data_IF_514945920694
#
_entry.id   IF_514945920694
#
_cell.length_a   1.000
_cell.length_b   1.000
_cell.length_c   1.000
_cell.angle_alpha   90.00
_cell.angle_beta   90.00
_cell.angle_gamma   90.00
#
_symmetry.space_group_name_H-M   'P 1'
#
loop_
_entity.id
_entity.type
_entity.pdbx_description
1 polymer ?
#
# COMPACT_ATOMS: atom_id res chain seq x y z
N UNK A 1 15.92 -10.69 24.86
CA UNK A 1 14.62 -10.69 25.17
C UNK A 1 13.90 -9.74 24.43
N UNK A 2 13.46 -10.03 23.34
CA UNK A 2 12.31 -8.87 22.63
C UNK A 2 11.24 -8.20 23.26
N UNK A 3 10.79 -7.17 23.84
CA UNK A 3 9.76 -6.78 24.30
C UNK A 3 8.18 -7.49 23.49
N UNK A 4 7.15 -7.51 24.55
CA UNK A 4 6.13 -8.52 24.05
C UNK A 4 5.16 -7.24 23.15
N UNK A 5 5.37 -7.60 21.67
CA UNK A 5 5.25 -6.71 21.19
C UNK A 5 3.54 -6.69 21.11
N UNK A 6 2.72 -5.66 21.27
CA UNK A 6 1.62 -5.42 21.25
C UNK A 6 1.21 -4.72 20.29
N UNK A 7 0.88 -5.94 19.16
CA UNK A 7 0.33 -5.55 17.90
C UNK A 7 -0.79 -4.54 18.07
N UNK A 8 -1.62 -3.44 17.84
CA UNK A 8 -3.20 -2.88 17.80
C UNK A 8 -3.02 -2.99 16.45
N UNK A 9 -4.17 -3.84 16.11
CA UNK A 9 -4.81 -4.24 14.98
C UNK A 9 -5.38 -2.47 14.36
N UNK A 10 -5.92 -1.72 15.27
CA UNK A 10 -6.51 -0.44 14.83
C UNK A 10 -5.53 0.32 14.31
N UNK A 11 -4.19 0.31 14.40
CA UNK A 11 -2.80 0.75 14.10
C UNK A 11 -2.38 0.18 12.44
N UNK A 12 -2.55 -0.74 12.67
CA UNK A 12 -2.15 -1.58 10.78
C UNK A 12 -3.27 -1.63 9.90
N UNK A 13 -4.52 -1.56 10.40
CA UNK A 13 -5.43 -1.00 9.73
C UNK A 13 -5.70 0.57 8.88
N UNK A 14 -4.77 1.47 10.17
CA UNK A 14 -4.71 2.98 9.77
C UNK A 14 -3.66 2.87 8.52
N UNK A 15 -2.46 2.59 9.19
CA UNK A 15 -1.57 2.37 8.07
C UNK A 15 -1.89 1.73 6.72
N UNK A 16 -2.23 0.41 6.93
CA UNK A 16 -3.24 0.00 5.67
C UNK A 16 -3.99 1.20 4.94
N UNK A 17 -4.72 1.74 5.25
CA UNK A 17 -5.20 2.83 4.75
C UNK A 17 -4.39 3.79 4.18
N UNK A 18 -3.33 4.25 4.92
CA UNK A 18 -2.60 5.56 4.79
C UNK A 18 -1.79 4.84 2.85
N UNK A 19 -1.19 3.91 2.80
CA UNK A 19 -0.26 3.43 2.25
C UNK A 19 -1.47 2.74 0.79
N UNK A 20 -2.84 2.49 1.25
CA UNK A 20 -3.55 2.46 0.00
C UNK A 20 -3.98 4.10 -0.79
N UNK A 21 -3.89 4.69 0.16
CA UNK A 21 -4.05 6.26 -0.22
C UNK A 21 -2.77 7.08 -1.02
N UNK A 22 -1.57 6.42 -0.66
CA UNK A 22 -0.72 6.53 -0.93
C UNK A 22 0.30 6.28 -2.71
N UNK A 23 -0.40 4.66 -2.26
CA UNK A 23 -0.68 4.00 -3.73
C UNK A 23 -1.07 4.39 -4.90
N UNK A 24 -2.70 5.23 -4.42
CA UNK A 24 -3.20 6.10 -5.49
C UNK A 24 -2.84 7.24 -5.64
N UNK A 25 -2.33 8.09 -4.67
CA UNK A 25 -1.77 9.09 -5.34
C UNK A 25 -0.80 9.09 -6.09
N UNK A 26 0.60 8.28 -5.68
CA UNK A 26 1.49 7.88 -6.87
C UNK A 26 0.67 7.50 -8.06
N UNK A 27 0.09 6.67 -8.37
CA UNK A 27 -0.58 5.67 -9.55
C UNK A 27 -1.02 7.25 -10.13
N UNK A 28 -2.21 8.26 -9.60
CA UNK A 28 -2.63 9.30 -10.08
C UNK A 28 -1.92 10.64 -10.40
N UNK A 29 -0.15 10.36 -9.97
CA UNK A 29 0.58 11.57 -10.88
C UNK A 29 0.01 11.55 -12.15
N UNK A 30 0.58 10.87 -12.81
CA UNK A 30 0.01 10.61 -14.53
C UNK A 30 1.07 11.43 -15.09
N UNK A 31 2.58 11.18 -14.62
CA UNK A 31 3.74 11.58 -15.21
C UNK A 31 3.76 11.26 -16.69
N UNK A 32 3.45 10.01 -16.80
CA UNK A 32 4.05 9.36 -18.01
C UNK A 32 2.96 10.33 -19.18
N UNK A 33 1.64 10.73 -18.51
CA UNK A 33 0.82 11.59 -19.57
C UNK A 33 1.58 12.89 -20.01
N UNK A 34 2.20 13.16 -18.81
CA UNK A 34 3.00 14.91 -18.87
C UNK A 34 4.30 14.69 -19.57
N UNK A 35 4.57 13.28 -19.77
CA UNK A 35 5.98 13.35 -20.46
C UNK A 35 5.69 12.89 -22.20
N UNK A 36 4.50 11.96 -22.52
CA UNK A 36 4.23 12.05 -23.13
C UNK A 36 3.54 13.61 -24.13
N UNK A 37 2.78 14.12 -24.01
CA UNK A 37 2.94 15.17 -24.24
C UNK A 37 3.82 16.42 -24.53
N UNK A 38 4.94 16.10 -23.04
CA UNK A 38 5.95 17.03 -23.73
C UNK A 38 6.78 16.16 -25.08
N UNK A 39 6.85 15.14 -25.29
CA UNK A 39 7.41 14.71 -26.70
C UNK A 39 6.69 14.97 -27.61
N UNK A 40 5.25 14.85 -27.52
CA UNK A 40 4.12 15.73 -28.94
C UNK A 40 5.06 16.73 -29.02
N UNK A 41 4.71 17.72 -28.58
CA UNK A 41 5.09 19.06 -28.33
C UNK A 41 6.61 19.37 -29.22
N UNK A 42 7.90 18.21 -29.23
CA UNK A 42 8.96 18.33 -29.43
C UNK A 42 9.14 17.38 -30.50
N UNK A 43 8.45 16.86 -31.34
CA UNK A 43 8.72 16.04 -32.70
C UNK A 43 10.26 15.75 -32.91
N UNK A 44 10.87 16.70 -33.57
CA UNK A 44 12.24 16.38 -34.23
C UNK A 44 13.35 16.78 -33.06
N UNK A 45 12.78 16.72 -31.68
CA UNK A 45 14.36 17.10 -30.90
C UNK A 45 14.34 15.70 -30.08
N UNK A 46 16.00 15.52 -30.05
CA UNK A 46 16.28 14.37 -29.11
C UNK A 46 15.66 14.25 -27.85
N UNK A 47 15.41 15.52 -27.20
CA UNK A 47 14.83 15.47 -25.85
C UNK A 47 13.10 15.29 -25.89
N UNK A 48 12.42 15.23 -26.99
CA UNK A 48 10.88 14.72 -27.40
C UNK A 48 11.13 13.28 -27.31
N UNK A 49 12.31 12.32 -28.33
CA UNK A 49 12.22 11.38 -28.20
C UNK A 49 12.88 10.52 -26.43
N UNK A 50 13.36 11.44 -25.58
CA UNK A 50 13.79 10.90 -24.43
C UNK A 50 12.87 10.97 -23.60
N UNK A 51 11.80 12.26 -23.60
CA UNK A 51 10.45 12.17 -22.93
C UNK A 51 9.20 11.40 -22.92
N UNK A 52 9.25 10.89 -24.44
CA UNK A 52 8.49 9.64 -24.65
C UNK A 52 8.90 7.88 -24.35
N UNK A 53 10.42 8.06 -23.97
CA UNK A 53 11.12 6.82 -23.23
C UNK A 53 10.98 6.48 -22.20
N UNK A 54 11.28 8.11 -21.84
CA UNK A 54 10.97 8.01 -19.82
C UNK A 54 9.70 8.18 -19.29
N UNK A 55 8.16 8.38 -20.46
CA UNK A 55 7.14 8.29 -20.10
C UNK A 55 6.91 6.77 -19.65
N UNK A 56 7.01 5.98 -20.85
CA UNK A 56 6.79 4.37 -20.50
C UNK A 56 7.53 3.70 -19.15
N UNK A 57 8.34 4.23 -18.91
CA UNK A 57 9.68 4.12 -17.62
C UNK A 57 8.52 4.58 -16.29
N UNK A 58 8.37 5.63 -16.49
CA UNK A 58 8.04 5.98 -15.33
C UNK A 58 6.64 5.63 -14.69
N UNK A 59 5.60 5.75 -16.01
CA UNK A 59 4.31 4.88 -15.90
C UNK A 59 4.41 3.42 -15.28
N UNK A 60 5.38 2.25 -16.18
CA UNK A 60 5.40 1.58 -15.60
C UNK A 60 5.58 1.31 -13.68
N UNK A 61 6.62 2.15 -13.63
CA UNK A 61 7.46 2.34 -12.20
C UNK A 61 6.34 2.60 -11.35
N UNK A 62 5.53 3.60 -11.58
CA UNK A 62 4.54 4.09 -10.78
C UNK A 62 3.17 3.23 -10.52
N UNK A 63 2.90 2.55 -11.64
CA UNK A 63 2.12 1.38 -11.17
C UNK A 63 2.96 0.21 -10.73
N UNK A 64 4.02 -0.12 -10.64
CA UNK A 64 4.30 -1.07 -9.86
C UNK A 64 4.44 -0.78 -8.59
N UNK A 65 4.73 0.75 -7.89
CA UNK A 65 5.08 0.77 -6.91
C UNK A 65 3.19 0.80 -5.71
N UNK A 66 2.34 1.27 -7.21
CA UNK A 66 1.13 1.22 -6.56
C UNK A 66 0.67 0.35 -6.22
N UNK A 67 1.12 -0.63 -6.97
CA UNK A 67 0.70 -2.05 -7.08
C UNK A 67 1.43 -2.86 -5.58
N UNK A 68 2.67 -2.74 -5.61
CA UNK A 68 3.44 -2.73 -4.02
C UNK A 68 2.87 -2.53 -2.81
N UNK A 69 2.60 -1.02 -2.87
CA UNK A 69 2.06 -0.43 -1.49
C UNK A 69 0.80 -1.34 -1.37
N UNK A 70 -0.68 -1.38 -2.33
CA UNK A 70 -1.46 -2.07 -2.10
C UNK A 70 -1.00 -3.20 -1.66
N UNK A 71 -0.40 -4.40 -1.83
CA UNK A 71 -0.07 -5.31 -1.90
C UNK A 71 0.26 -5.55 -0.45
N UNK A 72 1.06 -4.69 0.51
CA UNK A 72 1.80 -4.44 1.59
C UNK A 72 0.46 -4.05 2.44
N UNK A 73 -0.42 -2.95 2.51
CA UNK A 73 -1.34 -2.59 2.75
C UNK A 73 -2.49 -3.80 3.07
N UNK A 74 -2.85 -4.71 2.19
CA UNK A 74 -3.67 -5.71 2.32
C UNK A 74 -2.84 -6.98 3.31
N UNK A 75 -1.39 -6.81 3.08
CA UNK A 75 -0.77 -7.98 4.76
C UNK A 75 -1.16 -7.31 5.46
N UNK A 76 -0.96 -5.84 5.76
CA UNK A 76 -1.53 -5.22 6.92
C UNK A 76 -2.94 -5.36 7.19
N UNK A 77 -3.81 -5.35 6.61
CA UNK A 77 -5.13 -5.82 6.68
C UNK A 77 -5.60 -7.23 7.25
N UNK A 78 -4.83 -8.25 6.98
CA UNK A 78 -5.14 -9.06 7.07
C UNK A 78 -3.99 -9.77 8.31
N UNK A 79 -2.97 -9.12 8.67
CA UNK A 79 -2.49 -9.52 9.89
C UNK A 79 -3.54 -8.94 11.13
N UNK A 80 -3.65 -7.56 11.00
CA UNK A 80 -4.98 -7.09 12.05
C UNK A 80 -6.20 -7.96 12.17
N UNK A 81 -6.82 -8.19 10.96
CA UNK A 81 -7.79 -9.18 11.42
C UNK A 81 -7.64 -10.61 12.24
N UNK A 82 -5.67 -11.39 11.70
CA UNK A 82 -5.58 -12.62 12.36
C UNK A 82 -5.26 -12.22 13.78
N UNK A 83 -4.74 -11.12 14.32
CA UNK A 83 -4.59 -10.92 15.46
C UNK A 83 -5.85 -10.39 16.42
N UNK A 84 -7.05 -9.52 15.57
CA UNK A 84 -7.89 -9.86 16.50
C UNK A 84 -8.69 -10.71 16.78
N UNK A 85 -9.13 -11.86 15.47
CA UNK A 85 -9.52 -13.06 15.46
C UNK A 85 -8.87 -13.84 16.88
N UNK A 86 -7.73 -13.82 16.90
CA UNK A 86 -6.69 -14.72 17.80
C UNK A 86 -7.20 -14.46 19.19
N UNK A 87 -7.24 -12.67 19.74
CA UNK A 87 -7.47 -12.34 20.54
C UNK A 87 -8.97 -12.88 21.23
N UNK A 88 -10.11 -12.80 20.29
CA UNK A 88 -11.23 -12.91 20.69
C UNK A 88 -11.29 -14.67 21.10
N UNK A 89 -10.85 -15.16 20.14
CA UNK A 89 -10.84 -17.01 20.74
C UNK A 89 -9.95 -16.92 21.93
N UNK A 90 -9.00 -16.41 22.32
CA UNK A 90 -8.14 -16.37 23.60
C UNK A 90 -9.54 -15.74 24.61
N UNK A 91 -9.72 -14.73 24.19
CA UNK A 91 -11.02 -13.95 25.49
C UNK A 91 -12.15 -14.99 25.61
N UNK A 92 -12.76 -15.83 24.44
CA UNK A 92 -13.57 -16.79 24.46
C UNK A 92 -13.53 -17.85 25.53
N UNK A 93 -11.86 -18.51 25.36
CA UNK A 93 -11.61 -19.71 26.25
C UNK A 93 -11.23 -19.14 27.50
N UNK A 94 -11.24 -17.93 27.83
CA UNK A 94 -10.61 -17.33 29.14
C UNK A 94 -12.40 -17.22 29.78
N UNK A 95 -12.95 -16.94 28.95
CA UNK A 95 -14.30 -16.37 29.70
C UNK A 95 -15.10 -18.30 29.80
N UNK A 96 -15.15 -18.94 28.90
CA UNK A 96 -15.57 -20.52 29.23
C UNK A 96 -14.94 -21.21 30.13
N UNK A 97 -13.57 -20.74 31.37
CA UNK A 97 -12.64 -20.98 32.53
C UNK A 97 -13.14 -20.90 33.24
N UNK A 98 -13.69 -19.28 33.36
CA UNK A 98 -14.05 -18.47 34.40
C UNK A 98 -15.19 -18.83 35.27
N UNK A 99 -14.92 -19.41 36.26
CA UNK A 99 -16.72 -19.72 36.93
C UNK A 99 -17.30 -18.68 37.44
N UNK A 100 -18.58 -19.10 37.00
CA UNK A 100 -19.66 -18.10 37.42
C UNK A 100 -20.09 -18.12 38.95
N UNK A 101 -19.01 -16.91 39.63
CA UNK A 101 -20.11 -16.94 40.79
C UNK A 101 -21.10 -16.26 41.31
#
# INVERSE_FOLDING_TARGET
MGSELKVVPGQLRAAAGTETAVGAAVSGLDVGRTLTTAAAAMPDLQSGAACGDAASVVDSAARTVGSEVSAHANKLAFAADSYERTDDESARRLNSIKPTG
#
